data_IF_310411521304
#
_entry.id   IF_310411521304
#
_cell.length_a   1.000
_cell.length_b   1.000
_cell.length_c   1.000
_cell.angle_alpha   90.00
_cell.angle_beta   90.00
_cell.angle_gamma   90.00
#
_symmetry.space_group_name_H-M   'P 1'
#
loop_
_entity.id
_entity.type
_entity.pdbx_description
1 polymer ?
2 water ?
#
# COMPACT_ATOMS: atom_id res chain seq x y z
N UNK A 10 -14.82 7.94 5.64
CA UNK A 10 -14.29 6.57 5.30
C UNK A 10 -15.11 5.45 6.02
N UNK A 11 -16.43 5.56 5.94
CA UNK A 11 -17.33 4.79 6.80
C UNK A 11 -17.77 3.49 6.13
N UNK A 12 -17.67 3.43 4.80
CA UNK A 12 -18.19 2.31 4.01
C UNK A 12 -17.63 2.41 2.60
N UNK A 13 -17.87 1.38 1.80
CA UNK A 13 -17.37 1.30 0.43
C UNK A 13 -15.94 0.82 0.24
N UNK A 14 -15.48 0.92 -1.01
CA UNK A 14 -14.12 0.54 -1.42
C UNK A 14 -13.46 1.73 -2.12
N UNK A 15 -12.18 1.96 -1.85
CA UNK A 15 -11.33 2.81 -2.68
C UNK A 15 -10.08 2.04 -3.09
N UNK A 16 -9.80 2.05 -4.39
CA UNK A 16 -8.54 1.56 -4.95
C UNK A 16 -7.67 2.76 -5.23
N UNK A 17 -6.48 2.74 -4.63
CA UNK A 17 -5.49 3.78 -4.83
C UNK A 17 -4.40 3.31 -5.77
N UNK A 18 -3.85 4.28 -6.48
CA UNK A 18 -2.69 4.14 -7.29
C UNK A 18 -1.51 4.70 -6.51
N UNK A 19 -0.47 3.89 -6.27
CA UNK A 19 0.60 4.24 -5.29
C UNK A 19 2.02 4.13 -5.86
N UNK A 20 2.93 4.90 -5.26
CA UNK A 20 4.36 4.80 -5.56
C UNK A 20 5.12 4.77 -4.24
N UNK A 21 6.07 3.85 -4.15
CA UNK A 21 7.04 3.84 -3.05
C UNK A 21 8.34 4.53 -3.40
N UNK A 22 9.08 4.88 -2.35
CA UNK A 22 10.40 5.47 -2.41
C UNK A 22 11.33 4.62 -1.53
N UNK A 23 12.50 4.31 -2.07
CA UNK A 23 13.59 3.70 -1.31
C UNK A 23 14.83 4.54 -1.51
N UNK A 24 15.85 4.27 -0.70
CA UNK A 24 17.15 4.94 -0.90
C UNK A 24 18.10 3.90 -1.48
N UNK A 25 18.73 4.27 -2.59
CA UNK A 25 19.73 3.43 -3.27
C UNK A 25 20.86 4.33 -3.72
N UNK A 26 22.08 3.94 -3.37
CA UNK A 26 23.26 4.66 -3.80
C UNK A 26 23.17 6.14 -3.46
N UNK A 27 22.67 6.44 -2.25
CA UNK A 27 22.57 7.82 -1.74
C UNK A 27 21.55 8.73 -2.44
N UNK A 28 20.59 8.12 -3.13
CA UNK A 28 19.55 8.87 -3.83
C UNK A 28 18.22 8.22 -3.52
N UNK A 29 17.15 8.98 -3.66
CA UNK A 29 15.81 8.39 -3.58
C UNK A 29 15.39 7.88 -4.95
N UNK A 30 14.81 6.69 -4.95
CA UNK A 30 14.36 6.05 -6.17
C UNK A 30 12.91 5.63 -5.97
N UNK A 31 12.09 5.83 -7.00
CA UNK A 31 10.69 5.44 -6.90
C UNK A 31 10.43 4.03 -7.46
N UNK A 32 9.29 3.50 -7.09
CA UNK A 32 8.81 2.22 -7.62
C UNK A 32 8.19 2.35 -9.03
N UNK A 33 7.70 1.21 -9.56
CA UNK A 33 7.11 1.07 -10.91
C UNK A 33 7.71 2.01 -11.99
N UNK A 51 0.62 -0.21 -16.39
CA UNK A 51 1.15 -1.05 -15.29
C UNK A 51 1.48 -0.28 -13.99
N UNK A 52 0.68 -0.54 -12.97
CA UNK A 52 0.47 0.37 -11.85
C UNK A 52 0.47 -0.46 -10.59
N UNK A 53 0.86 0.18 -9.50
CA UNK A 53 0.75 -0.39 -8.17
C UNK A 53 -0.59 0.07 -7.55
N UNK A 54 -1.42 -0.89 -7.17
CA UNK A 54 -2.68 -0.60 -6.50
C UNK A 54 -2.62 -1.05 -5.06
N UNK A 55 -3.28 -0.26 -4.21
CA UNK A 55 -3.71 -0.68 -2.88
C UNK A 55 -5.21 -0.42 -2.78
N UNK A 56 -5.95 -1.42 -2.28
CA UNK A 56 -7.41 -1.29 -2.15
C UNK A 56 -7.75 -1.37 -0.68
N UNK A 57 -8.55 -0.41 -0.24
CA UNK A 57 -9.12 -0.33 1.12
C UNK A 57 -10.59 -0.68 1.04
N UNK A 58 -11.00 -1.70 1.78
CA UNK A 58 -12.39 -1.99 2.00
C UNK A 58 -12.84 -1.43 3.35
N UNK A 59 -13.62 -0.34 3.32
CA UNK A 59 -14.09 0.34 4.55
C UNK A 59 -15.35 -0.28 5.18
N UNK A 60 -15.95 -1.25 4.50
CA UNK A 60 -16.95 -2.15 5.09
C UNK A 60 -16.31 -3.17 6.05
N UNK A 61 -15.43 -4.02 5.52
CA UNK A 61 -14.79 -5.09 6.27
C UNK A 61 -13.53 -4.64 7.03
N UNK A 62 -13.09 -3.40 6.83
CA UNK A 62 -11.86 -2.87 7.47
C UNK A 62 -10.61 -3.71 7.13
N UNK A 63 -10.48 -4.04 5.84
CA UNK A 63 -9.37 -4.81 5.29
C UNK A 63 -8.73 -4.07 4.11
N UNK A 64 -7.48 -4.41 3.82
CA UNK A 64 -6.68 -3.67 2.85
C UNK A 64 -5.66 -4.60 2.28
N UNK A 65 -5.32 -4.39 1.01
CA UNK A 65 -4.39 -5.27 0.30
C UNK A 65 -3.87 -4.61 -0.97
N UNK A 66 -2.67 -5.00 -1.35
CA UNK A 66 -2.14 -4.57 -2.62
C UNK A 66 -0.70 -4.91 -2.75
N UNK A 67 -0.07 -4.31 -3.76
CA UNK A 67 1.30 -4.64 -4.11
C UNK A 67 1.95 -3.38 -4.75
N UNK A 68 3.13 -3.04 -4.24
CA UNK A 68 3.96 -2.03 -4.87
C UNK A 68 4.92 -2.77 -5.79
N UNK A 69 4.77 -2.50 -7.08
CA UNK A 69 5.66 -3.05 -8.09
C UNK A 69 6.99 -2.28 -8.15
N UNK A 70 8.12 -2.99 -8.03
CA UNK A 70 9.45 -2.38 -8.15
C UNK A 70 9.96 -2.22 -9.58
N UNK A 71 11.29 -2.20 -9.68
CA UNK A 71 12.07 -2.00 -10.91
C UNK A 71 13.53 -2.26 -10.48
N UNK A 72 14.51 -2.09 -11.36
CA UNK A 72 15.86 -2.51 -11.03
C UNK A 72 16.46 -1.62 -9.93
N UNK A 73 16.02 -0.36 -9.84
CA UNK A 73 16.57 0.57 -8.85
C UNK A 73 15.85 0.43 -7.55
N UNK A 74 14.52 0.47 -7.58
CA UNK A 74 13.73 0.34 -6.33
C UNK A 74 13.87 -1.05 -5.72
N UNK A 75 14.07 -2.06 -6.56
CA UNK A 75 14.34 -3.40 -6.08
C UNK A 75 13.04 -4.18 -5.96
N UNK A 76 13.00 -5.12 -5.00
CA UNK A 76 11.85 -6.04 -4.91
C UNK A 76 10.47 -5.39 -4.72
N UNK A 77 9.45 -6.01 -5.33
CA UNK A 77 8.05 -5.67 -5.13
C UNK A 77 7.72 -5.74 -3.64
N UNK A 78 6.70 -4.99 -3.21
CA UNK A 78 6.18 -5.14 -1.86
C UNK A 78 4.75 -5.67 -1.89
N UNK A 79 4.56 -6.86 -1.31
CA UNK A 79 3.23 -7.44 -1.24
C UNK A 79 2.55 -7.19 0.12
N UNK A 80 1.30 -6.76 0.07
CA UNK A 80 0.48 -6.54 1.25
C UNK A 80 -0.77 -7.39 1.14
N UNK A 81 -0.80 -8.50 1.90
CA UNK A 81 -2.02 -9.29 2.08
C UNK A 81 -2.65 -9.03 3.47
N UNK A 82 -3.96 -8.83 3.48
CA UNK A 82 -4.74 -8.97 4.72
C UNK A 82 -4.27 -7.96 5.78
N UNK A 83 -4.08 -6.71 5.37
CA UNK A 83 -3.88 -5.64 6.30
C UNK A 83 -5.24 -5.20 6.92
N UNK A 84 -5.14 -4.33 7.92
CA UNK A 84 -6.30 -3.93 8.73
C UNK A 84 -6.48 -2.41 8.67
N UNK A 85 -7.74 -1.98 8.79
CA UNK A 85 -8.11 -0.56 8.81
C UNK A 85 -8.83 -0.23 10.12
N UNK A 86 -8.44 0.87 10.73
CA UNK A 86 -9.21 1.43 11.86
C UNK A 86 -9.35 2.93 11.71
N UNK A 87 -10.56 3.40 11.41
CA UNK A 87 -10.76 4.79 11.10
C UNK A 87 -9.94 5.25 9.89
N UNK A 88 -9.17 6.34 10.07
CA UNK A 88 -8.31 6.87 9.00
C UNK A 88 -6.87 6.31 8.98
N UNK A 89 -6.64 5.18 9.66
CA UNK A 89 -5.34 4.55 9.79
C UNK A 89 -5.43 3.12 9.26
N UNK A 90 -4.29 2.58 8.86
CA UNK A 90 -4.19 1.18 8.51
C UNK A 90 -2.81 0.62 8.86
N UNK A 91 -2.73 -0.69 8.96
CA UNK A 91 -1.50 -1.35 9.33
C UNK A 91 -1.56 -2.80 8.90
N UNK A 92 -0.42 -3.47 8.98
CA UNK A 92 -0.36 -4.91 8.85
C UNK A 92 1.04 -5.36 8.53
N UNK A 93 1.12 -6.51 7.89
CA UNK A 93 2.35 -7.13 7.48
C UNK A 93 2.50 -6.98 5.97
N UNK A 94 3.74 -7.02 5.55
CA UNK A 94 4.09 -6.93 4.15
C UNK A 94 5.25 -7.86 3.94
N UNK A 95 5.47 -8.28 2.71
CA UNK A 95 6.66 -9.02 2.38
C UNK A 95 7.35 -8.34 1.20
N UNK A 96 8.67 -8.38 1.21
CA UNK A 96 9.45 -7.91 0.09
C UNK A 96 10.79 -8.63 0.04
N UNK A 97 11.13 -9.19 -1.12
CA UNK A 97 12.43 -9.85 -1.28
C UNK A 97 12.68 -10.95 -0.25
N UNK A 98 11.63 -11.65 0.14
CA UNK A 98 11.75 -12.72 1.15
C UNK A 98 11.72 -12.29 2.60
N UNK A 99 11.59 -10.98 2.84
CA UNK A 99 11.63 -10.41 4.19
C UNK A 99 10.25 -9.91 4.55
N UNK A 100 9.90 -10.01 5.83
CA UNK A 100 8.63 -9.49 6.29
C UNK A 100 8.80 -8.10 6.90
N UNK A 101 7.77 -7.30 6.68
CA UNK A 101 7.79 -5.90 7.01
C UNK A 101 6.53 -5.59 7.80
N UNK A 102 6.60 -4.49 8.54
CA UNK A 102 5.46 -3.94 9.22
C UNK A 102 5.00 -2.66 8.53
N UNK A 103 3.73 -2.68 8.11
CA UNK A 103 3.06 -1.56 7.47
C UNK A 103 2.33 -0.69 8.49
N UNK A 104 2.53 0.62 8.38
CA UNK A 104 1.67 1.61 9.02
C UNK A 104 1.33 2.73 8.03
N UNK A 105 0.11 3.24 8.04
CA UNK A 105 -0.25 4.30 7.16
C UNK A 105 -1.55 4.99 7.51
N UNK A 106 -1.87 5.98 6.70
CA UNK A 106 -2.98 6.86 6.95
C UNK A 106 -3.73 7.15 5.65
N UNK A 107 -5.03 7.37 5.78
CA UNK A 107 -5.82 7.96 4.73
C UNK A 107 -6.01 9.47 4.96
N UNK A 108 -5.92 10.24 3.87
CA UNK A 108 -6.05 11.70 3.92
C UNK A 108 -7.20 12.16 3.05
N UNK A 118 -10.71 13.10 -5.90
CA UNK A 118 -9.43 12.43 -5.63
C UNK A 118 -9.03 12.53 -4.15
N UNK A 119 -8.86 11.39 -3.50
CA UNK A 119 -8.30 11.38 -2.14
C UNK A 119 -6.97 10.60 -2.12
N UNK A 120 -6.29 10.65 -1.00
CA UNK A 120 -4.94 10.12 -0.96
C UNK A 120 -4.64 9.17 0.24
N UNK A 121 -3.48 8.53 0.16
CA UNK A 121 -3.07 7.49 1.09
C UNK A 121 -1.56 7.65 1.25
N UNK A 122 -1.02 7.37 2.42
CA UNK A 122 0.42 7.25 2.55
C UNK A 122 0.79 6.37 3.69
N UNK A 123 2.03 5.92 3.70
CA UNK A 123 2.46 5.02 4.76
C UNK A 123 3.92 4.66 4.67
N UNK A 124 4.33 3.79 5.57
CA UNK A 124 5.70 3.38 5.65
C UNK A 124 5.75 1.91 5.95
N UNK A 125 6.80 1.28 5.46
CA UNK A 125 7.00 -0.14 5.67
C UNK A 125 8.45 -0.36 6.07
N UNK A 126 8.60 -0.99 7.23
CA UNK A 126 9.87 -1.27 7.88
C UNK A 126 10.16 -2.77 7.88
N UNK A 127 11.40 -3.14 7.51
CA UNK A 127 11.81 -4.52 7.42
C UNK A 127 12.99 -4.76 8.37
N UNK A 128 12.73 -5.25 9.56
CA UNK A 128 13.81 -5.36 10.56
C UNK A 128 14.94 -6.28 10.12
N UNK A 129 14.62 -7.34 9.40
CA UNK A 129 15.64 -8.20 8.78
C UNK A 129 16.50 -7.63 7.67
N UNK A 130 16.03 -6.57 7.00
CA UNK A 130 16.85 -5.89 6.00
C UNK A 130 16.34 -4.48 5.77
N UNK A 131 16.90 -3.50 6.48
CA UNK A 131 16.32 -2.15 6.52
C UNK A 131 16.52 -1.37 5.21
N UNK A 132 17.34 -1.88 4.30
CA UNK A 132 17.44 -1.31 2.95
C UNK A 132 16.12 -1.47 2.14
N UNK A 133 15.24 -2.36 2.61
CA UNK A 133 13.93 -2.57 2.00
C UNK A 133 12.88 -1.61 2.50
N UNK A 134 13.21 -0.86 3.56
CA UNK A 134 12.28 0.12 4.12
C UNK A 134 11.85 1.11 3.05
N UNK A 135 10.56 1.45 3.05
CA UNK A 135 10.00 2.33 2.00
C UNK A 135 8.91 3.20 2.62
N UNK A 136 8.79 4.43 2.11
CA UNK A 136 7.62 5.30 2.36
C UNK A 136 6.86 5.35 1.05
N UNK A 137 5.54 5.36 1.11
CA UNK A 137 4.77 5.37 -0.12
C UNK A 137 3.63 6.37 0.01
N UNK A 138 3.15 6.84 -1.14
CA UNK A 138 1.93 7.64 -1.21
C UNK A 138 1.22 7.41 -2.54
N UNK A 139 -0.03 7.87 -2.62
CA UNK A 139 -0.89 7.51 -3.73
C UNK A 139 -2.14 8.35 -3.71
N UNK A 140 -2.92 8.24 -4.77
CA UNK A 140 -4.16 8.99 -4.93
C UNK A 140 -5.18 7.97 -5.39
N UNK A 141 -6.46 8.26 -5.19
CA UNK A 141 -7.51 7.31 -5.55
C UNK A 141 -7.55 7.05 -7.08
N UNK A 142 -7.58 5.78 -7.48
CA UNK A 142 -7.66 5.37 -8.88
C UNK A 142 -9.15 5.23 -9.22
N UNK A 143 -9.90 4.68 -8.27
CA UNK A 143 -11.31 4.38 -8.42
C UNK A 143 -11.94 4.37 -7.03
N UNK A 144 -13.07 5.07 -6.89
CA UNK A 144 -13.88 5.04 -5.65
C UNK A 144 -15.20 4.33 -5.94
N UNK A 145 -15.59 3.38 -5.09
CA UNK A 145 -16.98 2.92 -5.01
C UNK A 145 -17.52 3.00 -3.57
N UNK A 146 -17.91 4.20 -3.16
CA UNK A 146 -18.32 4.46 -1.78
C UNK A 146 -19.58 3.68 -1.38
N UNK A 147 -20.37 3.23 -2.35
CA UNK A 147 -21.59 2.46 -2.08
C UNK A 147 -21.39 0.98 -2.43
N UNK A 148 -20.15 0.62 -2.76
CA UNK A 148 -19.74 -0.79 -2.78
C UNK A 148 -20.00 -1.47 -1.41
N UNK A 149 -20.64 -2.63 -1.47
CA UNK A 149 -21.07 -3.39 -0.29
C UNK A 149 -20.35 -4.75 -0.21
N UNK A 150 -19.35 -4.96 -1.07
CA UNK A 150 -18.51 -6.16 -1.00
C UNK A 150 -17.62 -6.12 0.23
N UNK A 151 -17.10 -7.28 0.63
CA UNK A 151 -16.15 -7.42 1.76
C UNK A 151 -14.67 -7.55 1.33
N UNK A 152 -14.45 -7.83 0.05
CA UNK A 152 -13.11 -8.16 -0.45
C UNK A 152 -12.27 -6.90 -0.75
N UNK A 153 -10.99 -7.13 -0.97
CA UNK A 153 -10.01 -6.10 -1.35
C UNK A 153 -9.50 -6.26 -2.81
N UNK A 154 -10.28 -6.93 -3.65
CA UNK A 154 -10.01 -6.92 -5.09
C UNK A 154 -10.08 -5.50 -5.62
N UNK A 155 -9.16 -5.18 -6.53
CA UNK A 155 -9.01 -3.83 -7.05
C UNK A 155 -10.23 -3.45 -7.90
N UNK A 156 -10.61 -2.19 -7.80
CA UNK A 156 -11.56 -1.59 -8.72
C UNK A 156 -10.88 -1.14 -10.03
N UNK A 157 -11.56 -1.31 -11.15
CA UNK A 157 -10.99 -1.02 -12.48
C UNK A 157 -11.77 0.05 -13.23
#
# INVERSE_FOLDING_TARGET
GPGSTPETALSKGKITYQVWGIRVRNGQFVTSSYTPPKSGSYYGTLANTPVLSFITANFNSNTLAGKILGNSDYGPDVDIQNATITGPTFSGDATSGGKSGKLEGKFFGKFASTRSSEVSIGGKITFDGDRSLDTVFGGVSYEKKLDDTSQDTNHLTKQ
#
